data_IF_685758836329
#
_entry.id   IF_685758836329
#
_cell.length_a   1.000
_cell.length_b   1.000
_cell.length_c   1.000
_cell.angle_alpha   90.00
_cell.angle_beta   90.00
_cell.angle_gamma   90.00
#
_symmetry.space_group_name_H-M   'P 1'
#
loop_
_entity.id
_entity.type
_entity.pdbx_description
1 polymer ?
#
# COMPACT_ATOMS: atom_id res chain seq x y z
N UNK A 1 1.54 -14.12 35.80
CA UNK A 1 2.97 -13.78 34.63
C UNK A 1 2.80 -14.81 34.39
N UNK A 2 1.89 -14.00 32.54
CA UNK A 2 2.38 -15.01 31.94
C UNK A 2 3.63 -14.54 31.01
N UNK A 3 4.32 -15.34 30.90
CA UNK A 3 5.35 -14.87 29.67
C UNK A 3 5.28 -14.95 28.66
N UNK A 4 5.57 -13.20 27.92
CA UNK A 4 5.50 -12.90 26.76
C UNK A 4 6.67 -13.42 26.10
N UNK A 5 6.46 -14.92 25.54
CA UNK A 5 7.49 -15.23 24.16
C UNK A 5 7.54 -14.31 23.49
N UNK A 6 9.20 -13.78 23.44
CA UNK A 6 9.26 -13.24 21.98
C UNK A 6 9.49 -13.64 20.92
N UNK A 7 8.25 -13.11 20.53
CA UNK A 7 8.42 -13.88 18.52
C UNK A 7 9.56 -12.99 18.24
N UNK A 8 10.69 -13.82 17.92
CA UNK A 8 11.14 -13.71 17.01
C UNK A 8 10.80 -13.75 15.36
N UNK A 9 10.00 -13.15 15.11
CA UNK A 9 9.42 -13.09 13.55
C UNK A 9 10.66 -13.46 12.74
N UNK A 10 10.69 -14.52 11.83
CA UNK A 10 11.82 -14.93 11.19
C UNK A 10 11.69 -14.41 9.55
N UNK A 11 12.81 -13.19 9.31
CA UNK A 11 11.83 -12.26 7.96
C UNK A 11 12.00 -14.04 6.93
N UNK A 12 11.06 -13.40 5.68
CA UNK A 12 10.86 -14.38 4.82
C UNK A 12 12.88 -14.32 3.85
N UNK A 13 13.30 -15.34 3.16
CA UNK A 13 14.27 -14.72 2.21
C UNK A 13 14.27 -13.40 1.29
N UNK A 14 15.62 -13.16 1.54
CA UNK A 14 15.65 -11.76 0.64
C UNK A 14 14.45 -10.42 1.08
N UNK A 15 14.01 -10.87 2.62
CA UNK A 15 13.39 -9.81 3.45
C UNK A 15 13.91 -8.93 4.26
N UNK A 16 14.43 -7.65 4.00
CA UNK A 16 15.07 -6.58 5.56
C UNK A 16 14.79 -6.18 6.37
N UNK A 17 15.01 -6.02 7.50
CA UNK A 17 14.50 -5.43 8.89
C UNK A 17 14.06 -3.95 8.56
N UNK A 18 12.91 -3.97 9.10
CA UNK A 18 12.36 -2.24 8.89
C UNK A 18 12.82 -1.09 9.66
N UNK A 19 14.08 -1.78 10.62
CA UNK A 19 14.57 -0.71 11.50
C UNK A 19 16.06 0.04 11.05
N UNK A 20 15.81 0.42 9.81
CA UNK A 20 17.32 0.80 8.68
C UNK A 20 17.01 2.61 8.96
N UNK A 21 17.91 3.18 9.27
CA UNK A 21 17.61 5.04 9.08
C UNK A 21 17.03 5.35 7.69
N UNK A 22 16.18 6.05 8.04
CA UNK A 22 15.56 6.41 6.68
C UNK A 22 15.79 8.27 6.46
N UNK A 23 15.52 8.49 5.33
CA UNK A 23 15.53 10.28 4.64
C UNK A 23 14.62 10.73 4.86
N UNK A 24 14.21 12.00 5.88
CA UNK A 24 12.58 12.50 6.02
C UNK A 24 12.86 13.78 5.04
N UNK A 25 12.29 14.32 4.76
CA UNK A 25 11.61 15.72 3.86
C UNK A 25 10.46 16.22 5.31
N UNK A 26 10.86 17.23 5.60
CA UNK A 26 9.55 18.24 5.90
C UNK A 26 9.35 19.68 5.30
N UNK A 27 7.86 19.73 4.85
CA UNK A 27 7.79 21.25 4.15
C UNK A 27 5.90 21.42 4.69
N UNK A 28 5.86 22.57 4.85
CA UNK A 28 4.65 23.60 4.87
C UNK A 28 3.79 22.80 3.62
N UNK A 29 2.35 22.68 3.86
CA UNK A 29 0.96 22.69 2.81
C UNK A 29 1.22 24.26 2.25
N UNK A 30 1.67 24.26 1.12
CA UNK A 30 1.49 24.95 0.08
C UNK A 30 -0.07 25.58 -0.31
N UNK A 31 -1.30 24.76 0.50
CA UNK A 31 -2.23 24.85 0.01
C UNK A 31 -2.87 25.42 2.11
N UNK A 32 -2.43 24.82 2.41
CA UNK A 32 -3.12 25.31 4.08
C UNK A 32 -1.30 25.44 5.07
N UNK A 33 -1.47 26.80 5.35
CA UNK A 33 -0.40 27.44 6.52
C UNK A 33 -0.57 26.31 7.70
N UNK A 34 -1.38 25.91 8.50
CA UNK A 34 -1.60 25.19 9.40
C UNK A 34 -1.12 23.82 9.42
N UNK A 35 -0.65 22.93 8.45
CA UNK A 35 -0.34 22.07 7.87
C UNK A 35 1.24 21.96 7.25
N UNK A 36 1.85 20.47 7.64
CA UNK A 36 3.04 20.07 7.21
C UNK A 36 3.01 18.78 6.41
N UNK A 37 3.55 18.42 5.30
CA UNK A 37 3.95 17.21 5.17
C UNK A 37 5.23 16.56 5.55
N UNK A 38 5.25 15.62 6.29
CA UNK A 38 6.44 14.83 6.72
C UNK A 38 6.65 13.95 5.68
N UNK A 39 7.31 13.27 4.45
CA UNK A 39 7.82 12.69 3.83
C UNK A 39 9.43 11.37 3.98
N UNK A 40 8.88 10.25 3.06
CA UNK A 40 9.90 9.24 3.88
C UNK A 40 10.93 9.21 2.44
N UNK A 41 11.71 10.21 1.97
CA UNK A 41 12.54 10.26 0.66
C UNK A 41 13.19 8.86 0.59
N UNK A 42 13.57 7.72 1.22
CA UNK A 42 14.02 6.65 1.44
C UNK A 42 12.99 5.91 0.79
N UNK A 43 12.05 5.38 1.18
CA UNK A 43 10.80 4.73 0.42
C UNK A 43 10.01 5.08 -0.87
N UNK A 44 10.45 6.44 -0.67
CA UNK A 44 9.28 7.18 -1.76
C UNK A 44 10.40 7.21 -3.57
N UNK A 45 11.46 7.64 -3.07
CA UNK A 45 12.37 6.67 -4.30
C UNK A 45 13.31 5.60 -4.15
N UNK A 46 12.87 4.64 -3.47
CA UNK A 46 12.60 3.06 -3.61
C UNK A 46 12.26 2.60 -4.87
N UNK A 47 12.77 1.52 -5.55
CA UNK A 47 11.91 1.05 -6.51
C UNK A 47 10.63 0.27 -6.75
N UNK A 48 9.99 0.20 -5.68
CA UNK A 48 9.27 -1.05 -5.15
C UNK A 48 8.11 -0.59 -6.47
N UNK A 49 7.57 -1.92 -6.52
CA UNK A 49 6.34 -2.76 -7.35
C UNK A 49 5.50 -3.53 -7.22
N UNK A 50 4.10 -3.42 -6.93
CA UNK A 50 3.76 -4.98 -6.74
C UNK A 50 3.72 -5.63 -7.89
N UNK A 51 3.83 -7.14 -7.29
CA UNK A 51 4.13 -8.09 -8.10
C UNK A 51 3.22 -9.74 -8.04
N UNK A 52 2.03 -8.75 -7.43
CA UNK A 52 0.84 -9.67 -7.26
C UNK A 52 0.35 -10.27 -8.89
N UNK A 53 0.85 -11.80 -8.89
CA UNK A 53 0.35 -12.29 -10.11
C UNK A 53 2.04 -12.85 -10.77
N UNK A 54 2.64 -12.24 -9.90
CA UNK A 54 4.03 -12.51 -10.83
C UNK A 54 5.31 -12.30 -9.52
N UNK A 55 5.12 -13.43 -9.07
CA UNK A 55 6.05 -14.10 -7.79
C UNK A 55 5.18 -13.63 -6.18
N UNK A 56 4.65 -13.03 -6.70
CA UNK A 56 4.06 -12.22 -4.61
C UNK A 56 3.83 -13.98 -4.14
N UNK A 57 4.41 -14.05 -2.92
CA UNK A 57 3.94 -15.22 -2.45
C UNK A 57 3.05 -14.98 -1.04
N UNK A 58 2.50 -14.26 -1.12
CA UNK A 58 1.38 -13.83 0.16
C UNK A 58 1.55 -13.37 0.94
N UNK A 59 0.84 -12.74 2.07
CA UNK A 59 1.27 -12.46 3.64
C UNK A 59 0.72 -13.60 4.45
N UNK A 60 0.19 -14.58 3.43
CA UNK A 60 -0.27 -15.91 4.69
C UNK A 60 0.09 -16.85 3.71
N UNK A 61 1.20 -17.73 4.33
CA UNK A 61 1.40 -19.42 3.72
C UNK A 61 0.68 -20.36 3.38
N UNK A 62 -0.56 -20.16 4.11
CA UNK A 62 -2.03 -21.08 3.88
C UNK A 62 -2.87 -20.71 3.04
N UNK A 63 -2.49 -19.21 2.28
CA UNK A 63 -3.55 -18.28 1.21
C UNK A 63 -2.24 -17.73 0.34
N UNK A 64 -1.41 -18.37 -0.23
CA UNK A 64 -0.47 -17.99 -1.10
C UNK A 64 -0.70 -16.57 -2.30
N UNK A 65 -2.29 -17.48 -2.97
CA UNK A 65 -2.89 -16.46 -3.73
C UNK A 65 -3.72 -15.48 -3.57
N UNK A 66 -3.76 -15.46 -2.52
CA UNK A 66 -4.67 -14.16 -1.82
C UNK A 66 -3.64 -13.32 -1.81
N UNK A 67 -2.93 -13.17 -1.85
CA UNK A 67 -2.19 -11.91 -1.80
C UNK A 67 -2.39 -11.17 -0.03
N UNK A 68 -2.23 -9.73 0.04
CA UNK A 68 -2.78 -8.83 0.88
C UNK A 68 -4.52 -8.62 1.15
N UNK A 69 -5.08 -9.82 0.26
CA UNK A 69 -6.43 -9.85 0.05
C UNK A 69 -6.84 -10.82 1.36
N UNK A 70 -6.10 -11.50 2.09
CA UNK A 70 -6.04 -12.91 3.01
C UNK A 70 -6.94 -12.43 4.03
N UNK A 71 -7.10 -11.63 4.69
CA UNK A 71 -7.76 -10.86 5.97
C UNK A 71 -9.20 -10.18 5.31
N UNK A 72 -9.35 -9.52 4.47
CA UNK A 72 -10.10 -8.49 3.89
C UNK A 72 -9.55 -7.28 4.12
N UNK A 73 -10.32 -5.81 4.12
CA UNK A 73 -9.83 -4.84 4.49
C UNK A 73 -11.05 -3.91 5.23
N UNK A 74 -9.83 -3.11 5.80
CA UNK A 74 -10.99 -2.38 6.90
C UNK A 74 -11.12 -1.18 6.37
N UNK A 75 -12.48 -0.70 6.75
CA UNK A 75 -12.64 0.24 6.01
C UNK A 75 -12.21 1.83 6.77
N UNK A 76 -12.04 3.10 6.52
CA UNK A 76 -11.47 4.43 7.16
C UNK A 76 -12.56 4.72 7.76
N UNK A 77 -13.39 4.77 7.23
CA UNK A 77 -14.90 5.80 7.77
C UNK A 77 -16.36 5.00 6.93
N UNK A 78 -17.59 5.63 7.24
CA UNK A 78 -18.67 5.62 6.46
C UNK A 78 -18.59 5.81 4.81
N UNK A 79 -17.66 6.99 4.23
CA UNK A 79 -17.81 7.70 2.86
C UNK A 79 -17.02 6.54 2.43
N UNK A 80 -16.06 5.34 2.65
CA UNK A 80 -15.15 4.47 2.83
C UNK A 80 -15.67 3.47 1.99
N UNK A 81 -16.95 2.87 2.61
CA UNK A 81 -17.24 1.49 2.82
C UNK A 81 -18.53 2.28 1.47
N UNK A 82 -19.34 3.55 1.46
CA UNK A 82 -20.31 4.04 0.69
C UNK A 82 -19.44 3.86 -0.78
N UNK A 83 -18.62 4.38 -0.90
CA UNK A 83 -17.62 4.23 -2.19
C UNK A 83 -17.31 3.09 -2.76
N UNK A 84 -17.16 1.87 -1.98
CA UNK A 84 -16.67 0.83 -2.11
C UNK A 84 -18.23 0.26 -2.99
N UNK A 85 -19.46 0.26 -1.99
CA UNK A 85 -20.74 -0.01 -1.80
C UNK A 85 -20.96 0.12 -3.41
N UNK A 86 -20.71 1.55 -3.92
CA UNK A 86 -21.36 1.91 -4.50
C UNK A 86 -20.66 1.34 -6.30
N UNK A 87 -19.19 1.53 -6.56
CA UNK A 87 -18.22 0.51 -6.76
C UNK A 87 -18.77 -1.11 -6.86
N UNK A 88 -19.27 -1.71 -6.30
CA UNK A 88 -19.54 -3.03 -6.12
C UNK A 88 -21.15 -2.82 -7.01
N UNK A 89 -21.80 -1.84 -7.17
CA UNK A 89 -23.04 -2.21 -7.82
C UNK A 89 -22.83 -2.08 -8.93
N UNK A 90 -22.02 -1.63 -9.42
CA UNK A 90 -21.45 -1.79 -11.47
C UNK A 90 -21.18 -3.06 -11.41
N UNK A 91 -20.54 -3.69 -10.79
CA UNK A 91 -19.66 -5.36 -11.22
C UNK A 91 -20.91 -6.28 -11.59
N UNK A 92 -21.03 -6.61 -12.67
CA UNK A 92 -21.39 -8.41 -13.21
C UNK A 92 -21.15 -8.89 -12.41
N UNK A 93 -22.18 -9.98 -12.88
CA UNK A 93 -22.21 -11.69 -12.71
C UNK A 93 -20.63 -12.16 -12.77
N UNK A 94 -20.14 -11.98 -14.26
CA UNK A 94 -19.31 -12.44 -14.94
C UNK A 94 -17.61 -11.50 -14.47
N UNK A 95 -17.91 -10.47 -13.86
CA UNK A 95 -16.42 -9.86 -13.53
C UNK A 95 -16.32 -10.10 -12.05
N UNK A 96 -17.21 -10.72 -11.18
CA UNK A 96 -17.12 -10.60 -9.73
C UNK A 96 -17.61 -12.49 -9.55
N UNK A 97 -16.83 -13.30 -8.93
CA UNK A 97 -16.83 -14.59 -8.79
C UNK A 97 -17.82 -14.55 -7.71
N UNK A 98 -17.89 -13.76 -6.52
CA UNK A 98 -18.85 -13.52 -5.15
C UNK A 98 -20.09 -13.08 -5.48
N UNK A 99 -20.14 -12.22 -6.65
CA UNK A 99 -21.36 -11.96 -7.16
C UNK A 99 -22.90 -12.34 -6.73
N UNK A 100 -23.02 -14.09 -6.55
CA UNK A 100 -24.22 -14.34 -5.49
C UNK A 100 -24.27 -14.44 -4.51
N UNK A 101 -23.24 -14.37 -3.69
CA UNK A 101 -22.79 -14.39 -2.26
C UNK A 101 -23.41 -12.89 -1.23
N UNK A 102 -23.04 -11.69 -2.65
CA UNK A 102 -23.28 -10.48 -2.31
C UNK A 102 -24.27 -9.82 -2.31
N UNK A 103 -24.95 -10.87 -3.52
CA UNK A 103 -26.68 -10.44 -3.49
C UNK A 103 -27.66 -11.25 -3.34
N UNK A 104 -27.86 -11.43 -1.71
CA UNK A 104 -28.88 -12.44 -1.20
C UNK A 104 -30.29 -11.86 -1.37
N UNK A 105 -30.77 -12.61 -1.86
CA UNK A 105 -32.24 -12.85 -2.23
C UNK A 105 -33.36 -11.97 -0.94
N UNK A 106 -33.08 -12.38 0.12
CA UNK A 106 -33.43 -11.78 1.20
C UNK A 106 -33.37 -10.36 1.72
N UNK A 107 -32.00 -9.69 1.00
CA UNK A 107 -31.79 -8.70 1.39
C UNK A 107 -31.23 -7.38 0.05
N UNK A 108 -32.12 -6.62 0.39
CA UNK A 108 -31.95 -5.05 -0.50
C UNK A 108 -30.73 -4.65 -0.92
N UNK A 109 -29.87 -4.49 0.14
CA UNK A 109 -28.38 -4.27 0.48
C UNK A 109 -27.19 -5.67 -0.08
N UNK A 110 -26.22 -4.77 -1.10
CA UNK A 110 -25.14 -5.70 -1.18
C UNK A 110 -24.61 -6.28 0.08
N UNK A 111 -24.45 -7.95 0.44
CA UNK A 111 -23.57 -8.03 1.34
C UNK A 111 -22.34 -8.20 1.51
N UNK A 112 -21.69 -7.04 1.28
CA UNK A 112 -19.99 -6.89 1.29
C UNK A 112 -19.55 -6.72 2.25
N UNK A 113 -19.97 -6.62 3.63
CA UNK A 113 -19.17 -6.16 4.45
C UNK A 113 -19.34 -6.74 5.81
N UNK A 114 -18.55 -6.84 7.02
CA UNK A 114 -18.58 -7.57 8.33
C UNK A 114 -18.24 -7.07 9.39
N UNK A 115 -18.32 -7.05 10.38
CA UNK A 115 -17.88 -6.62 11.61
C UNK A 115 -16.55 -7.24 11.99
N UNK A 116 -15.33 -6.66 12.02
CA UNK A 116 -13.85 -7.42 12.67
C UNK A 116 -14.15 -7.31 13.95
N UNK A 117 -12.65 -7.78 14.42
CA UNK A 117 -12.44 -7.67 15.82
C UNK A 117 -12.90 -6.78 16.38
N UNK A 118 -12.42 -5.95 16.38
CA UNK A 118 -12.42 -4.47 16.84
C UNK A 118 -13.71 -3.68 16.62
N UNK A 119 -14.89 -4.39 16.39
CA UNK A 119 -16.25 -3.84 16.24
C UNK A 119 -15.92 -2.91 15.07
N UNK A 120 -14.80 -2.73 13.84
CA UNK A 120 -15.07 -2.45 13.26
C UNK A 120 -15.50 -2.70 11.80
N UNK A 121 -15.35 -2.16 10.56
CA UNK A 121 -16.56 -2.27 9.79
C UNK A 121 -15.43 -2.71 8.75
N UNK A 122 -15.02 -3.74 7.81
CA UNK A 122 -14.47 -4.30 6.98
C UNK A 122 -15.16 -5.06 5.87
N UNK A 123 -14.25 -5.36 4.88
CA UNK A 123 -14.75 -6.15 3.49
C UNK A 123 -15.18 -7.69 4.00
N UNK A 124 -15.94 -7.93 3.65
CA UNK A 124 -16.87 -10.08 4.01
C UNK A 124 -15.83 -10.45 3.44
N UNK A 125 -15.20 -11.13 3.81
CA UNK A 125 -14.36 -12.77 4.13
C UNK A 125 -15.24 -13.72 3.19
N UNK A 126 -14.87 -14.36 2.27
CA UNK A 126 -15.28 -15.47 1.77
C UNK A 126 -14.08 -16.42 1.38
N UNK A 127 -14.39 -17.95 2.20
CA UNK A 127 -13.31 -18.84 1.90
C UNK A 127 -11.80 -18.33 2.46
N UNK A 128 -11.92 -17.74 3.24
CA UNK A 128 -10.51 -17.12 3.84
C UNK A 128 -10.05 -16.07 2.94
N UNK A 129 -10.70 -15.34 2.45
CA UNK A 129 -9.95 -13.51 1.90
C UNK A 129 -11.18 -13.36 1.30
N UNK A 130 -10.98 -11.74 0.85
CA UNK A 130 -11.96 -11.13 0.64
C UNK A 130 -12.81 -11.51 -0.71
N UNK A 131 -14.42 -10.90 -0.51
CA UNK A 131 -15.33 -11.21 -0.91
C UNK A 131 -14.90 -10.57 -2.73
N UNK A 132 -14.21 -9.69 -2.71
CA UNK A 132 -13.91 -8.68 -3.78
C UNK A 132 -12.57 -9.79 -4.89
N UNK A 133 -12.15 -10.36 -4.21
CA UNK A 133 -11.09 -11.22 -4.62
C UNK A 133 -11.31 -12.18 -5.90
N UNK A 134 -11.13 -12.31 -7.01
CA UNK A 134 -11.22 -13.31 -7.80
C UNK A 134 -10.08 -14.28 -8.07
N UNK A 135 -10.33 -15.33 -7.27
CA UNK A 135 -9.29 -16.46 -7.14
C UNK A 135 -8.93 -16.69 -8.70
N UNK A 136 -7.94 -17.26 -8.40
CA UNK A 136 -6.56 -18.06 -9.32
C UNK A 136 -7.69 -18.95 -9.63
N UNK A 137 -7.38 -19.26 -10.94
CA UNK A 137 -8.49 -20.48 -12.22
C UNK A 137 -10.12 -19.85 -12.55
N UNK A 138 -10.28 -18.21 -11.68
CA UNK A 138 -11.33 -17.84 -12.08
C UNK A 138 -12.33 -17.21 -13.36
N UNK A 139 -13.28 -18.20 -14.33
CA UNK A 139 -13.16 -17.83 -15.55
C UNK A 139 -14.61 -17.60 -15.21
N UNK A 140 -15.23 -16.81 -16.20
CA UNK A 140 -16.22 -16.21 -16.64
C UNK A 140 -16.72 -15.89 -18.20
N UNK A 141 -17.93 -16.33 -18.78
CA UNK A 141 -17.97 -15.39 -20.47
C UNK A 141 -18.15 -13.94 -20.32
N UNK A 142 -17.03 -13.76 -21.15
CA UNK A 142 -17.31 -12.15 -21.10
C UNK A 142 -16.40 -11.31 -20.12
N UNK A 143 -15.53 -12.43 -19.46
CA UNK A 143 -14.61 -11.65 -18.51
C UNK A 143 -13.22 -12.28 -19.18
N UNK A 144 -12.26 -10.93 -19.75
CA UNK A 144 -11.21 -10.81 -20.00
C UNK A 144 -9.97 -10.60 -18.71
N UNK A 145 -10.27 -10.14 -17.42
CA UNK A 145 -9.68 -10.21 -16.23
C UNK A 145 -9.75 -11.84 -15.85
N UNK A 146 -7.82 -11.57 -15.71
CA UNK A 146 -7.78 -13.16 -14.49
C UNK A 146 -8.04 -13.31 -13.62
N UNK A 147 -7.48 -13.29 -12.06
CA UNK A 147 -7.93 -13.51 -10.99
C UNK A 147 -7.58 -11.86 -10.75
N UNK A 148 -7.40 -11.91 -9.36
CA UNK A 148 -7.61 -10.47 -8.75
C UNK A 148 -8.98 -9.68 -8.06
N UNK A 149 -8.39 -8.29 -7.58
CA UNK A 149 -10.08 -7.51 -7.39
C UNK A 149 -11.05 -7.12 -8.39
N UNK A 150 -12.15 -7.71 -8.17
CA UNK A 150 -13.23 -7.29 -9.01
C UNK A 150 -13.34 -5.70 -9.10
N UNK A 151 -12.97 -5.29 -7.76
CA UNK A 151 -13.37 -4.11 -7.91
C UNK A 151 -11.65 -3.54 -8.60
N UNK A 152 -10.62 -3.62 -8.58
CA UNK A 152 -9.16 -3.17 -9.44
C UNK A 152 -9.46 -3.35 -11.19
N UNK A 153 -10.35 -4.27 -11.20
CA UNK A 153 -10.61 -4.51 -13.07
C UNK A 153 -11.80 -3.16 -13.11
N UNK A 154 -12.86 -3.68 -12.46
CA UNK A 154 -13.87 -2.43 -12.78
C UNK A 154 -12.93 -1.02 -13.14
N UNK A 155 -12.04 -0.65 -12.42
CA UNK A 155 -11.80 0.70 -12.16
C UNK A 155 -10.97 0.82 -13.74
N UNK A 156 -10.24 -0.50 -14.03
CA UNK A 156 -9.47 -0.36 -15.34
C UNK A 156 -10.69 -0.44 -16.53
N UNK A 157 -11.55 -0.91 -16.34
CA UNK A 157 -12.60 -1.13 -17.26
C UNK A 157 -13.05 0.15 -17.77
N UNK A 158 -13.31 0.82 -16.66
CA UNK A 158 -14.27 2.13 -17.02
C UNK A 158 -12.91 2.89 -16.92
N UNK A 159 -11.47 2.86 -17.64
CA UNK A 159 -10.40 4.23 -17.51
C UNK A 159 -10.70 5.23 -16.45
N UNK A 160 -10.40 4.47 -14.80
CA UNK A 160 -10.75 5.12 -13.84
C UNK A 160 -9.44 4.68 -12.63
N UNK A 161 -9.06 5.29 -11.93
CA UNK A 161 -8.35 4.93 -11.08
C UNK A 161 -8.95 4.06 -10.14
N UNK A 162 -7.60 2.93 -9.26
CA UNK A 162 -8.27 2.29 -8.27
C UNK A 162 -8.66 2.81 -6.86
N UNK A 163 -8.34 3.97 -6.90
CA UNK A 163 -8.39 4.76 -6.00
C UNK A 163 -10.40 5.27 -5.91
N UNK A 164 -11.07 5.12 -6.86
CA UNK A 164 -12.08 5.44 -6.78
C UNK A 164 -13.29 4.40 -6.68
N UNK A 165 -12.61 3.09 -6.69
CA UNK A 165 -13.07 1.63 -6.44
C UNK A 165 -12.64 1.12 -5.36
N UNK A 166 -11.77 0.69 -5.29
CA UNK A 166 -11.67 0.09 -4.05
C UNK A 166 -11.38 0.75 -2.57
N UNK A 167 -11.52 -0.32 -1.21
CA UNK A 167 -11.07 0.38 0.16
C UNK A 167 -10.06 1.52 0.33
N UNK A 168 -10.27 2.01 0.99
CA UNK A 168 -8.98 3.23 1.40
C UNK A 168 -7.51 2.45 1.56
N UNK A 169 -7.07 1.84 2.56
CA UNK A 169 -6.25 0.65 2.89
C UNK A 169 -5.68 0.15 1.19
N UNK A 170 -6.63 -0.13 1.18
CA UNK A 170 -6.46 -1.22 -0.44
C UNK A 170 -5.79 -0.18 -2.01
N UNK A 171 -6.33 1.07 -2.09
CA UNK A 171 -5.55 2.13 -2.70
C UNK A 171 -4.55 2.04 -2.30
N UNK A 172 -4.38 2.39 -1.13
CA UNK A 172 -2.95 3.17 -0.11
C UNK A 172 -2.04 2.43 -0.19
N UNK A 173 -2.21 0.91 -0.43
CA UNK A 173 -0.87 0.03 -0.63
C UNK A 173 -0.08 0.37 -1.80
N UNK A 174 0.88 0.99 -1.61
CA UNK A 174 2.19 0.47 -0.40
C UNK A 174 2.82 1.55 0.49
N UNK A 175 1.77 2.93 0.32
CA UNK A 175 1.95 4.23 1.03
C UNK A 175 1.24 3.75 2.29
N UNK A 176 1.66 4.54 3.94
CA UNK A 176 1.34 4.75 4.68
C UNK A 176 1.09 5.83 5.07
N UNK A 177 -0.33 6.36 5.43
CA UNK A 177 -0.79 8.13 5.78
C UNK A 177 -1.13 7.80 7.48
N UNK A 178 -0.48 8.55 7.94
CA UNK A 178 -1.05 8.70 9.46
C UNK A 178 -0.71 10.41 10.03
N UNK A 179 -1.16 10.93 11.08
CA UNK A 179 -1.20 12.40 11.40
C UNK A 179 -0.65 12.21 12.94
N UNK A 180 0.52 13.35 12.86
CA UNK A 180 1.06 13.55 14.02
C UNK A 180 0.82 15.22 14.31
N UNK A 181 0.67 15.67 15.76
CA UNK A 181 0.86 17.00 16.37
C UNK A 181 1.96 17.89 16.53
N UNK A 182 2.69 18.65 15.53
CA UNK A 182 3.73 19.32 16.47
C UNK A 182 3.20 20.79 16.77
N UNK A 183 4.12 21.39 17.55
CA UNK A 183 4.15 22.62 18.29
C UNK A 183 5.55 23.49 18.04
N UNK A 184 4.83 24.61 17.54
CA UNK A 184 5.60 25.45 17.42
C UNK A 184 5.72 26.66 18.39
N UNK A 185 6.39 27.25 19.36
CA UNK A 185 5.91 28.30 20.08
C UNK A 185 3.96 27.83 20.39
N UNK A 186 3.57 28.66 20.72
CA UNK A 186 2.26 28.49 21.28
C UNK A 186 1.16 27.90 19.90
N UNK A 187 1.52 27.52 19.16
CA UNK A 187 0.73 27.10 17.72
C UNK A 187 0.99 25.62 17.90
N UNK A 188 -0.20 25.33 17.42
CA UNK A 188 -0.43 23.88 16.98
C UNK A 188 -0.33 23.35 15.41
N UNK A 189 0.72 22.46 14.61
CA UNK A 189 -0.05 22.60 13.44
C UNK A 189 0.18 20.92 13.24
N UNK A 190 -0.93 20.27 11.88
CA UNK A 190 -1.14 19.20 11.95
C UNK A 190 0.54 18.65 10.98
N UNK A 191 0.64 17.67 11.20
CA UNK A 191 1.92 16.87 10.53
C UNK A 191 1.40 15.75 9.57
N UNK A 192 0.89 15.47 8.15
CA UNK A 192 0.48 14.72 7.54
C UNK A 192 2.12 13.70 7.46
N UNK A 193 1.98 12.45 7.76
CA UNK A 193 3.15 11.73 7.42
C UNK A 193 2.85 10.69 6.61
N UNK A 194 3.71 10.48 5.26
CA UNK A 194 3.68 9.57 4.31
C UNK A 194 5.11 8.72 4.26
N UNK A 195 4.80 7.31 4.31
CA UNK A 195 5.66 6.99 4.34
C UNK A 195 5.36 5.33 3.39
N UNK A 196 6.29 4.37 3.88
CA UNK A 196 6.28 2.99 3.80
C UNK A 196 5.22 2.39 4.92
N UNK A 197 4.49 1.60 3.52
CA UNK A 197 3.58 0.59 4.52
C UNK A 197 4.64 -0.45 5.33
N UNK A 198 4.86 -0.44 6.65
CA UNK A 198 6.16 -1.48 6.86
C UNK A 198 4.97 -2.76 7.40
N UNK A 199 5.24 -3.91 7.80
CA UNK A 199 4.75 -4.86 8.93
C UNK A 199 3.98 -4.28 10.06
N UNK A 200 4.41 -3.77 10.80
CA UNK A 200 3.88 -3.24 11.98
C UNK A 200 2.92 -2.07 11.62
N UNK A 201 2.70 -1.79 10.34
CA UNK A 201 1.65 -1.01 10.10
C UNK A 201 0.26 -1.79 10.00
N UNK A 202 0.33 -3.28 9.83
CA UNK A 202 -0.54 -4.13 9.99
C UNK A 202 -1.44 -4.79 11.76
N UNK A 203 -0.78 -3.53 12.58
CA UNK A 203 -1.03 -4.06 13.83
C UNK A 203 -0.33 -5.32 14.54
N UNK A 204 -1.08 -5.65 15.60
CA UNK A 204 -0.30 -7.00 16.16
C UNK A 204 0.20 -7.89 15.31
N UNK A 205 -0.43 -8.12 14.33
CA UNK A 205 -0.57 -9.42 13.72
C UNK A 205 0.78 -9.22 12.51
N UNK A 206 1.24 -7.76 12.44
CA UNK A 206 2.41 -7.58 11.28
C UNK A 206 3.42 -8.36 11.41
N UNK A 207 4.17 -8.41 12.57
CA UNK A 207 5.10 -9.76 12.63
C UNK A 207 4.88 -10.87 12.10
N UNK A 208 3.62 -11.39 12.54
CA UNK A 208 3.51 -12.79 12.06
C UNK A 208 3.18 -13.11 9.97
N UNK A 209 3.41 -12.15 9.55
CA UNK A 209 2.99 -12.46 8.09
C UNK A 209 3.95 -13.06 7.66
N UNK A 210 3.96 -14.16 6.68
CA UNK A 210 5.15 -15.09 6.14
C UNK A 210 6.04 -14.49 5.22
N UNK A 211 5.93 -13.85 4.12
CA UNK A 211 6.16 -12.23 3.59
C UNK A 211 5.64 -11.34 3.52
N UNK A 212 6.53 -10.44 3.23
CA UNK A 212 5.89 -8.90 2.83
C UNK A 212 7.07 -8.56 1.63
N UNK A 213 6.01 -7.80 1.35
CA UNK A 213 6.65 -6.71 -0.28
C UNK A 213 7.46 -5.55 -0.38
N UNK A 214 6.98 -4.84 0.83
CA UNK A 214 7.69 -3.47 0.82
C UNK A 214 9.31 -3.68 1.33
N UNK A 215 9.45 -4.71 1.98
CA UNK A 215 10.66 -5.03 2.69
C UNK A 215 11.54 -6.20 1.85
N UNK A 216 10.73 -6.54 0.73
CA UNK A 216 11.51 -7.80 -0.04
C UNK A 216 12.04 -7.42 -1.17
N UNK A 217 13.41 -7.84 -0.97
CA UNK A 217 13.77 -7.11 -2.70
C UNK A 217 13.39 -7.92 -3.66
N UNK A 218 12.90 -9.14 -3.57
CA UNK A 218 11.93 -9.74 -5.30
C UNK A 218 10.66 -8.73 -5.38
N UNK A 219 10.34 -7.29 -4.65
CA UNK A 219 9.28 -6.70 -4.81
C UNK A 219 10.07 -5.17 -5.59
N UNK A 220 11.45 -4.91 -5.13
CA UNK A 220 12.31 -3.73 -5.98
C UNK A 220 12.89 -3.86 -7.17
N UNK A 221 11.74 -4.13 -7.88
CA UNK A 221 11.76 -4.83 -9.37
C UNK A 221 11.02 -3.39 -10.90
N UNK A 222 10.76 -2.35 -9.75
CA UNK A 222 9.92 -1.26 -10.29
C UNK A 222 11.24 -0.36 -11.28
N UNK A 223 10.45 -0.05 -12.44
CA UNK A 223 11.16 0.74 -13.41
C UNK A 223 11.76 2.66 -13.37
N UNK A 224 10.46 2.80 -12.32
CA UNK A 224 10.20 3.64 -12.18
C UNK A 224 10.17 4.37 -10.39
N UNK A 225 10.74 5.56 -9.81
CA UNK A 225 10.49 5.24 -8.55
C UNK A 225 9.41 5.01 -7.91
N UNK A 226 8.71 4.94 -6.00
CA UNK A 226 7.29 5.08 -5.82
C UNK A 226 6.64 6.26 -6.22
N UNK A 227 7.42 7.20 -5.67
CA UNK A 227 6.87 8.88 -5.89
C UNK A 227 5.96 9.62 -7.15
N UNK A 228 6.52 8.41 -8.38
CA UNK A 228 6.07 8.58 -9.88
C UNK A 228 4.85 7.33 -9.98
N UNK A 229 5.73 6.06 -9.40
CA UNK A 229 4.56 5.02 -9.86
C UNK A 229 3.17 5.44 -9.03
N UNK A 230 2.87 5.36 -7.74
CA UNK A 230 2.04 5.78 -7.11
C UNK A 230 1.32 6.98 -7.19
N UNK A 231 1.78 8.25 -7.98
CA UNK A 231 1.38 9.62 -8.18
C UNK A 231 0.18 10.04 -8.25
N UNK A 232 -0.92 9.27 -8.52
CA UNK A 232 -2.73 9.01 -8.30
C UNK A 232 -2.83 8.99 -6.85
N UNK A 233 -2.34 8.02 -6.03
CA UNK A 233 -2.24 7.99 -4.50
C UNK A 233 -1.70 8.66 -3.96
N UNK A 234 -0.78 9.62 -4.32
CA UNK A 234 -0.19 11.28 -3.18
C UNK A 234 -0.50 12.00 -3.83
N UNK A 235 -1.17 12.49 -5.03
CA UNK A 235 -2.16 13.10 -5.43
C UNK A 235 -3.25 13.45 -4.40
N UNK A 236 -4.02 11.82 -4.21
CA UNK A 236 -4.83 12.20 -3.37
C UNK A 236 -5.10 11.98 -1.59
N UNK A 237 -4.13 11.80 -1.45
CA UNK A 237 -3.51 11.97 -0.07
C UNK A 237 -2.95 13.31 0.48
N UNK A 238 -2.44 14.18 -0.39
CA UNK A 238 -1.81 15.50 -0.20
C UNK A 238 -2.18 16.58 -1.13
N UNK A 239 -3.09 16.66 -2.32
CA UNK A 239 -3.52 17.63 -2.98
C UNK A 239 -2.14 17.38 -4.30
N UNK A 240 -2.91 18.17 -5.00
CA UNK A 240 -1.50 18.49 -6.29
C UNK A 240 -0.73 19.44 -5.83
N UNK A 241 -0.62 20.22 -5.18
CA UNK A 241 0.08 21.70 -4.78
C UNK A 241 1.54 20.81 -4.01
N UNK A 242 0.90 20.20 -2.90
CA UNK A 242 1.75 19.57 -2.16
C UNK A 242 2.71 18.42 -2.43
N UNK A 243 2.09 17.39 -3.60
CA UNK A 243 2.44 16.68 -4.46
C UNK A 243 3.75 17.51 -5.29
N UNK A 244 3.30 17.93 -6.31
CA UNK A 244 4.29 19.11 -6.76
C UNK A 244 5.41 19.14 -6.27
N UNK A 245 5.62 20.24 -5.04
CA UNK A 245 6.25 20.01 -3.63
C UNK A 245 7.35 19.09 -3.56
N UNK A 246 6.95 17.91 -3.29
CA UNK A 246 7.33 16.53 -2.95
C UNK A 246 7.70 16.00 -4.14
N UNK A 247 7.15 16.06 -5.23
CA UNK A 247 8.09 15.91 -6.43
C UNK A 247 9.60 16.22 -7.24
N UNK A 248 9.91 17.55 -6.97
CA UNK A 248 10.75 18.62 -6.78
C UNK A 248 12.08 18.12 -6.20
N UNK A 249 11.41 17.85 -4.78
CA UNK A 249 12.32 17.37 -3.77
C UNK A 249 12.91 15.74 -3.76
N UNK A 250 12.14 14.93 -4.23
CA UNK A 250 12.10 13.84 -4.95
C UNK A 250 13.09 13.35 -6.24
N UNK A 251 13.12 14.38 -7.01
CA UNK A 251 13.75 14.86 -8.07
C UNK A 251 15.23 15.36 -7.98
N UNK A 252 15.35 16.69 -6.78
CA UNK A 252 16.63 16.78 -6.40
C UNK A 252 17.18 15.64 -5.73
N UNK A 253 16.47 14.82 -4.57
CA UNK A 253 17.40 13.86 -4.44
C UNK A 253 17.90 13.05 -5.82
N UNK A 254 17.38 12.67 -6.00
CA UNK A 254 17.41 11.40 -7.35
C UNK A 254 18.44 11.73 -8.05
N UNK A 255 19.13 13.47 -8.40
CA UNK A 255 20.06 13.78 -9.30
C UNK A 255 20.96 14.13 -8.73
N UNK A 256 20.86 14.04 -7.11
CA UNK A 256 21.91 14.30 -6.15
C UNK A 256 22.80 12.35 -6.04
N UNK A 257 21.95 11.64 -5.87
CA UNK A 257 22.09 10.46 -5.85
C UNK A 257 22.85 9.54 -7.10
N UNK A 258 22.16 10.60 -8.40
CA UNK A 258 23.05 9.81 -9.75
C UNK A 258 24.60 10.58 -9.63
N UNK A 259 24.46 12.04 -9.26
CA UNK A 259 25.93 12.46 -9.08
C UNK A 259 27.00 12.25 -8.24
N UNK A 260 26.17 11.73 -6.79
CA UNK A 260 27.12 10.82 -6.11
C UNK A 260 27.59 9.61 -6.42
N UNK A 261 27.02 8.92 -7.09
CA UNK A 261 27.41 7.53 -7.85
C UNK A 261 28.79 7.88 -8.81
N UNK A 262 28.52 8.70 -9.75
CA UNK A 262 29.59 9.02 -10.70
C UNK A 262 30.43 9.70 -9.71
N UNK A 263 30.94 10.75 -8.79
CA UNK A 263 31.88 10.67 -7.77
C UNK A 263 32.46 9.82 -6.93
N UNK A 264 31.97 9.00 -7.06
CA UNK A 264 32.48 7.74 -5.72
C UNK A 264 32.95 6.51 -6.58
N UNK A 265 34.29 7.02 -7.30
CA UNK A 265 35.59 5.90 -7.08
C UNK A 265 35.84 5.62 -5.99
N UNK A 266 35.74 6.00 -5.27
CA UNK A 266 36.71 5.65 -3.92
C UNK A 266 36.28 6.20 -2.40
N UNK A 267 35.91 4.79 -1.71
CA UNK A 267 35.23 4.65 -0.52
C UNK A 267 35.15 5.83 0.90
N UNK A 268 33.61 6.28 0.72
CA UNK A 268 33.24 7.20 1.50
C UNK A 268 31.91 6.70 1.49
N UNK A 269 31.61 7.14 3.27
CA UNK A 269 30.45 6.99 3.28
C UNK A 269 29.10 7.37 2.66
N UNK A 270 28.38 6.71 2.30
CA UNK A 270 26.75 6.74 1.67
C UNK A 270 26.23 8.44 2.24
N UNK A 271 26.59 9.35 1.48
CA UNK A 271 25.42 10.72 1.44
C UNK A 271 23.86 10.57 1.89
N UNK A 272 23.28 9.23 1.37
CA UNK A 272 21.92 8.91 0.86
C UNK A 272 21.36 7.69 1.65
N UNK A 273 20.83 7.62 2.19
CA UNK A 273 20.43 5.97 2.88
C UNK A 273 19.03 5.94 1.59
N UNK A 274 19.78 4.89 1.12
CA UNK A 274 19.17 3.89 -0.42
C UNK A 274 18.34 3.03 0.60
N UNK A 275 17.11 2.55 -0.13
CA UNK A 275 16.46 1.39 0.78
C UNK A 275 16.81 0.14 0.65
N UNK A 276 17.25 -0.93 1.84
CA UNK A 276 17.91 -1.91 1.68
C UNK A 276 17.34 -3.04 0.34
N UNK A 277 16.08 -2.78 0.42
CA UNK A 277 15.61 -4.38 -0.63
C UNK A 277 15.97 -3.75 -1.92
N UNK A 278 15.87 -2.21 -2.21
CA UNK A 278 15.79 -1.44 -3.77
C UNK A 278 17.84 -1.39 -3.91
N UNK A 279 18.70 -1.34 -3.13
CA UNK A 279 20.10 -1.68 -3.00
C UNK A 279 20.41 -2.92 -3.34
N UNK A 280 20.07 -4.17 -2.51
CA UNK A 280 19.99 -5.53 -2.61
C UNK A 280 20.13 -5.64 -4.31
N UNK A 281 18.78 -5.29 -5.19
CA UNK A 281 18.68 -5.79 -6.52
C UNK A 281 19.74 -4.51 -7.29
N UNK A 282 20.10 -3.19 -7.14
CA UNK A 282 20.98 -2.66 -7.48
C UNK A 282 22.15 -3.36 -7.38
N UNK A 283 22.51 -3.91 -6.74
CA UNK A 283 23.99 -4.65 -6.37
C UNK A 283 24.07 -5.89 -7.36
N UNK A 284 22.69 -6.93 -7.53
CA UNK A 284 22.84 -7.59 -8.24
C UNK A 284 23.05 -7.61 -9.85
N UNK A 285 22.54 -6.35 -10.47
CA UNK A 285 22.78 -6.02 -11.96
C UNK A 285 24.15 -4.89 -12.16
#
# INVERSE_FOLDING_TARGET
>A
MKSTKKSNSKLSKNEFPSNFARDWVEFLNPDNSEEFFKCDLTWLTSYWQCIYGNGCCGIDADKPNAGCCSDGAYYTGKEDEERVLKAAKKLTKSEWQFYDQAHLKSNKKLNISEIGLDKDRKTKKIDGSCIFLNRVGYEAPGFTGKFGCALHHLSNKEGSHPVDTKPDICWQLPLRRYWEVKEIGDKKFTVVVIGEYERLAWGEGGEDLDWYCTSNSEAHIGKIPVYQSSKVELVTMMGKSAYSELEKLCDARMAAIAATKKAQKKRELPLFVIHPATKAVQEQR
#
